data_IF_381948112488
#
_entry.id   IF_381948112488
#
_cell.length_a   1.000
_cell.length_b   1.000
_cell.length_c   1.000
_cell.angle_alpha   90.00
_cell.angle_beta   90.00
_cell.angle_gamma   90.00
#
_symmetry.space_group_name_H-M   'P 1'
#
loop_
_entity.id
_entity.type
_entity.pdbx_description
1 polymer ?
#
# COMPACT_ATOMS: atom_id res chain seq x y z
N UNK A 1 -47.70 -4.47 -28.35
CA UNK A 1 -47.04 -5.37 -28.79
C UNK A 1 -45.63 -4.52 -28.50
N UNK A 2 -45.49 -2.93 -28.59
CA UNK A 2 -44.57 -2.47 -28.71
C UNK A 2 -43.63 -2.74 -27.43
N UNK A 3 -44.60 -2.34 -26.20
CA UNK A 3 -43.86 -2.53 -24.80
C UNK A 3 -43.09 -4.28 -24.69
N UNK A 4 -43.58 -5.41 -25.30
CA UNK A 4 -42.60 -6.16 -25.06
C UNK A 4 -41.50 -6.92 -25.62
N UNK A 5 -41.19 -6.02 -27.03
CA UNK A 5 -40.19 -5.59 -27.67
C UNK A 5 -39.26 -4.66 -26.87
N UNK A 6 -39.84 -3.82 -26.47
CA UNK A 6 -38.69 -2.70 -25.31
C UNK A 6 -38.30 -3.57 -23.64
N UNK A 7 -39.49 -4.23 -23.62
CA UNK A 7 -39.37 -4.87 -21.66
C UNK A 7 -37.77 -5.44 -21.50
N UNK A 8 -36.68 -6.28 -22.67
CA UNK A 8 -35.44 -6.55 -22.57
C UNK A 8 -34.93 -5.40 -22.28
N UNK A 9 -34.89 -4.25 -23.68
CA UNK A 9 -33.36 -3.13 -23.29
C UNK A 9 -34.04 -2.04 -21.61
N UNK A 10 -35.24 -2.36 -21.74
CA UNK A 10 -35.89 -1.50 -19.91
C UNK A 10 -34.68 -2.26 -19.12
N UNK A 11 -34.92 -3.71 -19.33
CA UNK A 11 -34.39 -4.75 -17.93
C UNK A 11 -32.89 -4.39 -18.10
N UNK A 12 -32.36 -4.30 -19.15
CA UNK A 12 -30.73 -4.23 -19.32
C UNK A 12 -30.32 -2.74 -19.05
N UNK A 13 -31.20 -1.87 -19.36
CA UNK A 13 -30.90 0.20 -18.85
C UNK A 13 -30.99 -0.35 -17.16
N UNK A 14 -31.99 -0.90 -16.63
CA UNK A 14 -32.48 -0.39 -15.24
C UNK A 14 -31.11 -1.62 -14.13
N UNK A 15 -30.28 -2.93 -15.02
CA UNK A 15 -29.61 -3.59 -14.46
C UNK A 15 -28.33 -2.45 -14.39
N UNK A 16 -28.06 -2.28 -15.52
CA UNK A 16 -26.57 -1.26 -15.85
C UNK A 16 -26.66 0.10 -15.00
N UNK A 17 -27.64 0.37 -14.81
CA UNK A 17 -27.93 2.07 -13.89
C UNK A 17 -28.18 1.32 -12.63
N UNK A 18 -28.47 0.04 -11.57
CA UNK A 18 -28.12 -0.09 -10.48
C UNK A 18 -27.12 -0.96 -10.28
N UNK A 19 -26.09 -1.20 -11.54
CA UNK A 19 -25.02 -2.02 -11.30
C UNK A 19 -24.00 -0.14 -10.90
N UNK A 20 -24.52 0.80 -11.35
CA UNK A 20 -23.62 1.91 -11.02
C UNK A 20 -23.89 3.00 -9.77
N UNK A 21 -24.33 2.78 -9.05
CA UNK A 21 -25.46 3.23 -7.76
C UNK A 21 -24.11 2.73 -6.99
N UNK A 22 -23.82 4.08 -6.39
CA UNK A 22 -22.21 4.37 -5.61
C UNK A 22 -22.84 3.10 -4.09
N UNK A 23 -23.83 2.39 -3.52
CA UNK A 23 -23.82 2.16 -2.22
C UNK A 23 -23.72 0.45 -3.28
N UNK A 24 -24.32 -0.10 -4.30
CA UNK A 24 -23.91 -1.40 -4.98
C UNK A 24 -22.69 -1.37 -5.60
N UNK A 25 -21.68 -0.26 -5.95
CA UNK A 25 -20.89 -0.13 -6.55
C UNK A 25 -19.39 -0.35 -5.57
N UNK A 26 -19.85 0.25 -4.24
CA UNK A 26 -18.96 0.10 -3.33
C UNK A 26 -18.79 -0.86 -2.29
N UNK A 27 -20.28 -1.71 -2.32
CA UNK A 27 -20.10 -2.82 -1.55
C UNK A 27 -19.55 -3.97 -2.63
N UNK A 28 -19.71 -3.88 -4.07
CA UNK A 28 -19.66 -4.60 -4.95
C UNK A 28 -17.92 -5.08 -5.24
N UNK A 29 -17.21 -3.56 -4.72
CA UNK A 29 -15.98 -3.23 -4.57
C UNK A 29 -15.44 -3.82 -3.93
N UNK A 30 -15.59 -3.69 -2.39
CA UNK A 30 -15.08 -4.14 -1.25
C UNK A 30 -15.02 -5.15 -1.20
N UNK A 31 -17.03 -6.11 -1.62
CA UNK A 31 -16.50 -7.59 -1.84
C UNK A 31 -15.60 -8.48 -2.16
N UNK A 32 -15.37 -7.12 -3.64
CA UNK A 32 -14.72 -7.55 -4.66
C UNK A 32 -13.02 -7.90 -4.32
N UNK A 33 -12.88 -6.79 -3.56
CA UNK A 33 -11.17 -6.25 -2.73
C UNK A 33 -10.68 -7.31 -1.67
N UNK A 34 -12.36 -7.70 -0.65
CA UNK A 34 -12.20 -8.16 0.34
C UNK A 34 -11.91 -10.01 -0.29
N UNK A 35 -12.70 -10.50 -1.15
CA UNK A 35 -12.78 -11.84 -2.06
C UNK A 35 -11.75 -12.25 -3.03
N UNK A 36 -11.00 -11.18 -3.49
CA UNK A 36 -9.71 -11.41 -4.01
C UNK A 36 -8.71 -11.51 -3.26
N UNK A 37 -8.40 -12.09 -2.04
CA UNK A 37 -6.98 -12.95 -1.39
C UNK A 37 -6.36 -11.93 -1.07
N UNK A 38 -6.69 -10.61 -0.64
CA UNK A 38 -5.36 -9.96 0.26
C UNK A 38 -4.92 -10.90 1.20
N UNK A 39 -3.73 -11.23 1.17
CA UNK A 39 -3.49 -12.27 2.38
C UNK A 39 -2.90 -11.14 3.52
N UNK A 40 -3.13 -11.66 4.48
CA UNK A 40 -2.26 -10.81 5.84
C UNK A 40 -1.55 -11.49 6.88
N UNK A 41 0.16 -10.44 6.63
CA UNK A 41 0.97 -10.63 7.84
C UNK A 41 0.53 -10.06 8.71
N UNK A 42 0.21 -9.92 9.91
CA UNK A 42 -0.11 -9.53 10.91
C UNK A 42 -1.03 -8.11 10.13
N UNK A 43 -0.97 -6.63 10.59
CA UNK A 43 -1.87 -5.85 9.90
C UNK A 43 -1.55 -5.43 8.35
N UNK A 44 -0.57 -6.40 7.80
CA UNK A 44 -0.02 -6.25 6.72
C UNK A 44 -0.65 -6.79 5.77
N UNK A 45 -1.30 -6.03 4.28
CA UNK A 45 -1.36 -6.68 3.64
C UNK A 45 -0.74 -7.25 2.21
N UNK A 46 -0.32 -8.54 1.58
CA UNK A 46 0.38 -8.60 0.81
C UNK A 46 -0.54 -9.18 -0.74
N UNK A 47 0.28 -9.18 -1.20
CA UNK A 47 0.00 -9.85 -3.14
C UNK A 47 1.27 -10.66 -3.93
N UNK A 48 1.01 -11.88 -3.87
CA UNK A 48 2.52 -12.48 -4.13
C UNK A 48 2.48 -12.32 -5.84
N UNK A 49 1.08 -12.68 -6.13
CA UNK A 49 0.87 -12.37 -7.58
C UNK A 49 0.96 -11.38 -8.39
N UNK A 50 1.78 -10.05 -7.58
CA UNK A 50 1.39 -8.89 -8.68
C UNK A 50 2.63 -8.27 -9.83
N UNK A 51 2.12 -8.54 -10.76
CA UNK A 51 3.02 -8.52 -11.94
C UNK A 51 3.20 -9.77 -12.43
N UNK A 52 2.36 -10.62 -12.33
CA UNK A 52 3.15 -12.17 -12.61
C UNK A 52 1.96 -12.47 -14.04
N UNK A 53 2.16 -13.44 -14.58
CA UNK A 53 1.13 -14.07 -15.80
C UNK A 53 -0.49 -14.65 -14.31
N UNK A 54 0.49 -15.19 -13.55
CA UNK A 54 -0.92 -15.93 -12.74
C UNK A 54 -1.86 -14.72 -12.09
N UNK A 55 -1.82 -13.39 -11.91
CA UNK A 55 -2.56 -12.83 -11.92
C UNK A 55 -4.18 -12.78 -12.65
N UNK A 56 -5.28 -12.94 -11.94
CA UNK A 56 -6.66 -12.61 -12.57
C UNK A 56 -6.79 -11.64 -13.32
N UNK A 57 -8.06 -11.64 -13.76
CA UNK A 57 -8.31 -10.48 -14.82
C UNK A 57 -8.63 -9.10 -13.86
N UNK A 58 -9.21 -9.45 -12.71
CA UNK A 58 -9.46 -8.66 -11.64
C UNK A 58 -8.61 -7.81 -11.33
N UNK A 59 -7.54 -8.33 -10.22
CA UNK A 59 -6.31 -7.86 -9.98
C UNK A 59 -5.68 -7.18 -10.86
N UNK A 60 -5.79 -7.47 -12.26
CA UNK A 60 -4.89 -6.51 -13.45
C UNK A 60 -5.73 -5.49 -13.26
N UNK A 61 -7.42 -5.59 -13.50
CA UNK A 61 -7.88 -4.26 -13.55
C UNK A 61 -7.71 -3.41 -12.53
N UNK A 62 -7.79 -3.83 -10.68
CA UNK A 62 -7.39 -3.15 -9.87
C UNK A 62 -6.03 -2.32 -10.37
N UNK A 63 -4.93 -2.87 -10.27
CA UNK A 63 -3.90 -2.78 -10.46
C UNK A 63 -3.79 -1.53 -11.55
N UNK A 64 -4.20 -1.55 -12.80
CA UNK A 64 -4.63 -0.73 -13.72
C UNK A 64 -5.01 0.18 -13.20
N UNK A 65 -6.27 0.41 -12.50
CA UNK A 65 -7.50 1.48 -12.33
C UNK A 65 -6.25 2.35 -10.89
N UNK A 66 -5.77 1.71 -10.40
CA UNK A 66 -4.60 2.47 -9.07
C UNK A 66 -3.47 3.20 -9.94
N UNK A 67 -3.17 2.96 -11.15
CA UNK A 67 -2.44 3.18 -11.84
C UNK A 67 -0.80 2.68 -11.41
N UNK A 68 -0.91 1.65 -10.83
CA UNK A 68 0.03 0.80 -10.41
C UNK A 68 1.21 0.24 -11.47
N UNK A 69 2.59 0.40 -11.44
CA UNK A 69 3.78 -0.10 -12.08
C UNK A 69 4.43 -1.35 -11.27
N UNK A 70 3.54 -2.24 -10.95
CA UNK A 70 4.49 -2.89 -10.02
C UNK A 70 5.77 -3.96 -10.65
N UNK A 71 6.51 -4.28 -10.42
CA UNK A 71 7.79 -4.76 -11.16
C UNK A 71 7.15 -6.49 -11.04
N UNK A 72 7.09 -6.94 -11.82
CA UNK A 72 7.21 -8.72 -12.25
C UNK A 72 7.92 -9.63 -10.60
N UNK A 73 6.64 -10.60 -10.32
CA UNK A 73 7.01 -11.12 -9.24
C UNK A 73 7.68 -12.60 -10.09
N UNK A 74 8.89 -13.13 -9.56
CA UNK A 74 8.96 -12.80 -8.25
C UNK A 74 9.95 -11.98 -7.84
N UNK A 75 10.28 -10.58 -8.82
CA UNK A 75 11.34 -9.35 -8.33
C UNK A 75 10.91 -9.20 -7.14
N UNK A 76 9.66 -8.65 -6.69
CA UNK A 76 9.19 -7.50 -6.09
C UNK A 76 8.05 -8.36 -4.88
N UNK A 77 8.42 -8.20 -3.73
CA UNK A 77 7.14 -8.42 -3.07
C UNK A 77 6.78 -6.79 -2.56
N UNK A 78 5.45 -6.90 -2.81
CA UNK A 78 4.89 -5.66 -2.14
C UNK A 78 3.86 -5.69 -0.84
N UNK A 79 4.02 -5.32 0.45
CA UNK A 79 2.92 -4.93 1.21
C UNK A 79 2.53 -4.03 1.79
N UNK A 80 1.74 -3.72 2.21
CA UNK A 80 0.48 -2.36 2.58
C UNK A 80 0.00 -2.50 3.93
N UNK A 81 0.15 -1.24 4.84
CA UNK A 81 -0.38 -1.22 6.02
C UNK A 81 -0.90 0.02 6.17
N UNK A 82 -2.11 0.11 6.00
CA UNK A 82 -3.26 1.31 6.60
C UNK A 82 -3.33 1.62 7.91
N UNK A 83 -3.17 0.65 9.08
CA UNK A 83 -3.83 0.38 10.31
C UNK A 83 -2.60 0.43 10.92
N UNK A 84 -2.54 0.60 12.09
CA UNK A 84 -1.35 0.36 13.08
C UNK A 84 -1.60 -1.24 13.91
N UNK A 85 -0.42 -1.79 15.05
CA UNK A 85 -0.89 -2.83 15.66
C UNK A 85 -2.12 -2.99 16.55
N UNK A 86 -2.47 -2.06 16.75
CA UNK A 86 -3.90 -2.00 17.31
C UNK A 86 -5.43 -1.86 16.92
N UNK A 87 -4.75 -1.86 14.98
CA UNK A 87 -6.12 -1.89 14.35
C UNK A 87 -6.55 -0.46 14.13
N UNK A 88 -5.80 0.84 14.86
CA UNK A 88 -6.49 1.69 14.49
C UNK A 88 -5.51 2.41 13.45
N UNK A 89 -6.44 3.01 12.21
CA UNK A 89 -6.07 3.88 10.78
C UNK A 89 -4.99 4.81 11.48
N UNK A 90 -4.15 5.01 10.07
CA UNK A 90 -2.61 5.63 10.51
C UNK A 90 -3.05 7.60 10.25
N UNK A 91 -2.98 7.69 11.36
CA UNK A 91 -3.39 9.23 11.02
C UNK A 91 -2.33 10.37 11.21
N UNK A 92 -2.80 11.53 10.55
CA UNK A 92 -1.50 12.52 10.55
C UNK A 92 -1.45 13.32 11.22
N UNK A 93 -2.10 13.48 12.50
CA UNK A 93 -1.64 13.97 13.84
C UNK A 93 -1.27 12.70 14.73
N UNK A 94 -0.72 11.72 14.87
CA UNK A 94 -0.15 11.14 15.67
C UNK A 94 1.65 10.49 14.95
N UNK A 95 2.19 10.89 15.62
CA UNK A 95 3.38 10.10 15.58
C UNK A 95 3.64 8.45 15.61
N UNK A 96 4.33 7.88 14.86
CA UNK A 96 4.38 5.93 14.69
C UNK A 96 5.76 5.56 14.89
N UNK A 97 6.06 4.89 15.40
CA UNK A 97 7.55 3.78 14.91
C UNK A 97 7.03 2.77 14.53
N UNK A 98 8.14 2.59 13.72
CA UNK A 98 8.21 0.85 12.73
C UNK A 98 9.03 0.36 13.38
N UNK A 99 8.99 -0.56 14.06
CA UNK A 99 10.14 -1.46 15.00
C UNK A 99 10.20 -3.15 14.09
N UNK A 100 11.11 -2.90 13.21
CA UNK A 100 11.41 -4.79 12.45
C UNK A 100 12.29 -5.06 12.00
N UNK A 101 12.68 -6.08 11.37
CA UNK A 101 13.52 -7.12 11.25
C UNK A 101 14.32 -6.79 9.70
N UNK A 102 15.94 -6.82 9.24
CA UNK A 102 16.07 -6.60 8.16
C UNK A 102 15.93 -8.02 7.27
N UNK A 103 14.74 -7.70 6.28
CA UNK A 103 14.40 -9.08 5.21
C UNK A 103 15.80 -9.54 4.83
N UNK A 104 15.17 -11.15 4.18
CA UNK A 104 16.46 -11.58 3.27
C UNK A 104 16.28 -11.59 2.31
N UNK A 105 16.44 -10.12 1.86
CA UNK A 105 16.75 -10.10 0.06
C UNK A 105 17.89 -8.67 -0.40
N UNK A 106 17.95 -8.45 -1.20
CA UNK A 106 19.01 -8.06 -2.12
C UNK A 106 18.69 -6.03 -1.95
N UNK A 107 17.58 -5.96 -1.61
CA UNK A 107 17.02 -4.61 -1.02
C UNK A 107 15.45 -4.56 -0.22
N UNK A 108 15.26 -3.31 0.16
CA UNK A 108 14.33 -3.17 0.55
C UNK A 108 13.95 -1.69 1.12
N UNK A 109 12.61 -0.91 0.92
CA UNK A 109 12.57 0.01 1.19
C UNK A 109 10.94 0.06 2.02
N UNK A 110 10.51 1.28 2.86
CA UNK A 110 9.11 1.66 3.40
C UNK A 110 9.25 2.92 2.40
N UNK A 111 8.00 3.38 1.94
CA UNK A 111 7.64 4.53 1.58
C UNK A 111 6.20 4.81 2.22
N UNK A 112 5.35 6.01 2.24
CA UNK A 112 4.27 6.50 2.53
C UNK A 112 3.62 7.41 1.49
N UNK A 113 2.70 7.32 1.80
CA UNK A 113 1.82 7.47 1.03
C UNK A 113 0.17 8.35 1.09
N UNK A 114 -0.25 8.75 0.48
CA UNK A 114 -1.79 9.36 1.24
C UNK A 114 -2.90 8.45 0.64
N UNK A 115 -3.86 8.90 1.41
CA UNK A 115 -5.20 7.94 0.63
C UNK A 115 -5.82 8.19 -0.63
N UNK A 116 -5.15 9.03 -1.72
CA UNK A 116 -5.48 9.33 -3.02
C UNK A 116 -3.85 8.07 -3.53
N UNK A 117 -3.07 7.58 -3.07
CA UNK A 117 -2.43 6.79 -3.48
C UNK A 117 -1.02 7.39 -4.06
N UNK A 118 -0.87 8.64 -3.66
CA UNK A 118 0.66 9.60 -4.29
C UNK A 118 1.18 9.62 -3.11
N UNK A 119 2.62 10.05 -3.14
CA UNK A 119 3.36 10.36 -2.46
C UNK A 119 3.48 11.49 -1.86
N UNK A 120 3.37 11.53 -0.49
CA UNK A 120 2.89 12.63 0.14
C UNK A 120 4.15 14.08 -0.14
N UNK A 121 3.48 15.08 -0.02
CA UNK A 121 4.69 16.24 -0.12
C UNK A 121 4.34 17.10 0.47
N UNK A 122 5.40 17.85 0.85
CA UNK A 122 5.77 19.21 2.06
C UNK A 122 4.41 19.93 1.46
N UNK A 123 3.79 20.45 1.92
CA UNK A 123 2.81 21.76 1.96
C UNK A 123 3.56 23.03 1.75
N UNK A 124 4.78 22.88 2.38
CA UNK A 124 5.46 24.10 2.37
C UNK A 124 6.41 24.60 1.09
N UNK A 125 6.85 23.25 0.58
CA UNK A 125 7.57 23.63 -0.34
C UNK A 125 7.22 22.48 -1.99
N UNK A 126 5.62 22.95 -2.20
CA UNK A 126 5.33 22.21 -3.05
C UNK A 126 5.95 22.72 -4.53
N UNK A 127 6.71 21.76 -5.79
CA UNK A 127 7.21 21.98 -6.03
C UNK A 127 6.45 21.53 -7.80
N UNK A 128 6.01 22.10 -9.03
CA UNK A 128 5.34 21.48 -9.54
C UNK A 128 5.74 20.90 -10.62
N UNK A 129 7.41 20.35 -10.19
CA UNK A 129 8.33 19.61 -10.99
C UNK A 129 9.09 19.08 -9.97
N UNK A 130 8.51 18.11 -8.48
CA UNK A 130 9.63 17.85 -7.84
C UNK A 130 10.93 16.90 -8.12
N UNK A 131 12.23 17.28 -7.64
CA UNK A 131 13.46 16.80 -7.76
C UNK A 131 13.28 15.08 -7.45
N UNK A 132 13.96 14.57 -8.01
CA UNK A 132 14.49 12.79 -7.28
C UNK A 132 14.94 13.25 -5.96
N UNK A 133 15.55 14.17 -5.36
CA UNK A 133 15.39 14.39 -3.84
C UNK A 133 14.22 14.89 -3.18
N UNK A 134 13.33 15.42 -3.98
CA UNK A 134 11.97 15.94 -2.94
C UNK A 134 11.20 14.53 -2.99
N UNK A 135 11.65 13.96 -3.75
CA UNK A 135 10.50 12.57 -3.57
C UNK A 135 11.52 11.35 -2.52
N UNK A 136 12.81 11.28 -2.71
CA UNK A 136 13.23 10.50 -1.70
C UNK A 136 13.27 10.78 -0.07
N UNK A 137 12.72 11.80 0.14
CA UNK A 137 12.27 12.51 1.84
C UNK A 137 11.03 11.64 2.40
N UNK A 138 10.40 10.70 1.41
CA UNK A 138 9.55 9.79 1.68
C UNK A 138 9.90 8.44 1.58
N UNK A 139 10.93 7.99 1.42
CA UNK A 139 11.41 6.81 1.37
C UNK A 139 12.84 6.33 2.59
N UNK A 140 12.50 5.18 3.26
CA UNK A 140 13.32 5.08 4.09
C UNK A 140 13.80 3.01 3.54
N UNK A 141 14.69 3.53 3.71
CA UNK A 141 15.95 2.49 2.92
C UNK A 141 16.61 1.59 3.74
N UNK A 142 17.07 0.45 3.24
CA UNK A 142 18.24 -0.37 3.73
C UNK A 142 19.95 0.38 3.53
N UNK A 143 20.16 0.61 2.22
CA UNK A 143 21.03 2.19 2.04
C UNK A 143 21.24 2.70 3.79
N UNK A 144 20.54 3.30 4.35
CA UNK A 144 20.20 4.24 4.87
C UNK A 144 20.30 3.59 6.50
N UNK A 145 19.09 2.85 6.96
CA UNK A 145 19.73 2.11 8.04
C UNK A 145 20.67 1.13 8.69
N UNK A 146 20.09 -0.12 7.72
CA UNK A 146 21.38 -1.35 8.20
C UNK A 146 20.66 -2.22 6.46
N UNK A 147 21.87 -2.92 6.49
CA UNK A 147 21.96 -4.13 5.62
C UNK A 147 21.88 -5.80 5.63
N UNK A 148 22.46 -5.47 6.84
CA UNK A 148 22.57 -6.61 7.58
C UNK A 148 21.65 -7.84 8.02
N UNK A 149 21.51 -8.21 7.05
CA UNK A 149 20.05 -10.13 7.36
C UNK A 149 20.02 -10.25 8.98
N UNK A 150 18.66 -9.41 9.18
CA UNK A 150 18.22 -10.30 10.67
C UNK A 150 18.38 -9.21 11.73
N UNK A 151 19.16 -8.14 11.20
CA UNK A 151 19.23 -6.87 12.30
C UNK A 151 18.31 -5.82 12.29
N UNK A 152 18.09 -5.73 13.48
CA UNK A 152 16.91 -4.89 13.86
C UNK A 152 16.82 -3.57 13.30
N UNK A 153 15.96 -2.90 13.07
CA UNK A 153 15.59 -1.08 12.56
C UNK A 153 14.86 -0.80 13.20
N UNK A 154 14.86 0.69 13.79
CA UNK A 154 13.33 1.32 13.94
C UNK A 154 13.32 2.86 13.14
N UNK A 155 12.42 2.90 12.33
CA UNK A 155 11.99 3.97 11.45
C UNK A 155 10.47 5.28 12.00
N UNK A 156 11.40 5.85 12.49
CA UNK A 156 10.35 7.30 13.05
C UNK A 156 9.36 7.51 11.74
N UNK A 157 8.09 7.85 12.61
CA UNK A 157 7.16 8.37 11.16
C UNK A 157 6.39 9.90 12.07
N UNK A 158 6.14 10.97 11.22
CA UNK A 158 5.68 12.04 11.96
C UNK A 158 5.73 13.07 11.26
N UNK A 159 5.30 14.59 11.75
CA UNK A 159 6.03 16.06 10.98
C UNK A 159 6.79 16.57 11.78
N UNK A 160 7.56 16.05 12.39
CA UNK A 160 8.97 16.60 12.71
C UNK A 160 10.46 16.00 12.50
N UNK A 161 10.06 15.16 11.92
CA UNK A 161 11.11 14.23 11.23
C UNK A 161 11.71 14.32 10.01
N UNK A 162 11.29 15.57 9.58
CA UNK A 162 11.75 16.06 8.04
C UNK A 162 13.49 16.18 7.98
N UNK A 163 13.88 15.40 7.14
CA UNK A 163 15.46 15.67 6.63
C UNK A 163 16.19 14.77 8.29
N UNK A 164 15.49 13.93 8.83
CA UNK A 164 15.95 13.07 9.82
C UNK A 164 16.46 11.64 8.94
N UNK A 165 17.57 11.21 9.10
CA UNK A 165 18.48 9.40 8.19
C UNK A 165 17.41 8.55 8.71
N UNK A 166 16.56 7.83 8.38
CA UNK A 166 15.84 6.77 9.15
C UNK A 166 14.26 7.36 9.09
N UNK A 167 14.14 8.05 8.67
CA UNK A 167 12.74 8.55 9.09
C UNK A 167 11.49 8.86 8.08
N UNK A 168 10.63 8.78 8.34
CA UNK A 168 9.74 9.24 6.73
C UNK A 168 8.67 10.29 7.81
N UNK A 169 8.23 11.34 6.85
CA UNK A 169 7.64 12.55 7.24
C UNK A 169 5.85 11.98 6.46
N UNK A 170 5.05 12.25 7.15
CA UNK A 170 3.71 12.27 6.57
C UNK A 170 2.61 13.95 6.55
N UNK A 171 3.17 14.63 6.85
CA UNK A 171 3.26 16.36 6.46
C UNK A 171 1.98 16.29 7.72
N UNK A 172 1.33 15.95 8.15
CA UNK A 172 0.06 15.90 8.81
C UNK A 172 -1.05 15.57 7.99
N UNK A 173 -0.78 15.06 7.06
CA UNK A 173 -1.72 13.65 5.98
C UNK A 173 -2.47 12.63 7.04
N UNK A 174 -3.37 12.32 6.87
CA UNK A 174 -3.41 9.96 6.81
C UNK A 174 -2.93 9.78 5.71
N UNK A 175 -1.92 8.88 6.23
CA UNK A 175 -1.42 7.42 4.91
C UNK A 175 -1.42 6.42 5.68
N UNK A 176 -0.96 5.97 4.02
CA UNK A 176 -0.65 4.29 4.10
C UNK A 176 0.98 3.97 3.86
N UNK A 177 1.22 3.14 4.30
CA UNK A 177 2.72 2.44 4.56
C UNK A 177 3.24 1.64 3.26
N UNK A 178 3.38 1.51 2.11
CA UNK A 178 4.23 0.10 1.19
C UNK A 178 5.50 0.21 1.74
N UNK A 179 5.46 -1.47 2.39
CA UNK A 179 7.05 -2.50 2.05
C UNK A 179 7.11 -2.73 0.57
N UNK A 180 8.68 -2.59 0.65
CA UNK A 180 9.01 -3.30 -0.90
C UNK A 180 9.84 -4.24 -0.43
N UNK A 181 10.13 -5.20 -0.89
CA UNK A 181 11.60 -6.03 -0.62
C UNK A 181 11.43 -6.99 -2.42
N UNK A 182 12.67 -6.21 -2.66
CA UNK A 182 13.78 -6.53 -4.19
C UNK A 182 14.33 -7.77 -3.69
N UNK A 183 14.14 -8.84 -4.85
CA UNK A 183 14.82 -10.06 -4.43
C UNK A 183 14.85 -10.97 -3.69
N UNK A 184 13.48 -11.15 -3.51
CA UNK A 184 13.35 -11.56 -1.90
C UNK A 184 14.33 -12.90 -1.88
N UNK A 185 13.80 -13.57 -0.53
CA UNK A 185 14.30 -14.79 -0.68
C UNK A 185 13.00 -16.07 -1.07
N UNK A 186 13.30 -16.68 -1.79
CA UNK A 186 12.10 -17.54 -2.62
C UNK A 186 11.36 -18.45 -1.41
N UNK A 187 11.61 -18.36 0.27
CA UNK A 187 11.01 -18.84 1.28
C UNK A 187 9.58 -18.19 1.35
N UNK A 188 9.86 -16.67 1.47
CA UNK A 188 8.25 -15.43 1.25
C UNK A 188 7.22 -16.17 0.22
N UNK A 189 8.09 -17.30 -1.06
CA UNK A 189 6.48 -17.11 -1.21
C UNK A 189 6.00 -18.80 -0.95
N UNK A 190 7.06 -19.46 -0.46
CA UNK A 190 6.29 -20.78 -0.08
C UNK A 190 6.10 -20.92 1.33
N UNK A 191 6.21 -19.86 2.10
CA UNK A 191 5.49 -19.56 3.42
C UNK A 191 5.57 -18.17 3.36
N UNK A 192 4.51 -17.01 3.50
CA UNK A 192 4.57 -15.91 3.58
C UNK A 192 4.20 -15.00 4.98
N UNK A 193 4.68 -16.35 5.77
CA UNK A 193 4.35 -16.22 7.26
C UNK A 193 5.65 -15.59 7.85
N UNK A 194 6.77 -16.15 7.11
CA UNK A 194 7.82 -15.52 7.72
C UNK A 194 8.64 -14.47 6.60
N UNK A 195 7.86 -13.17 6.22
CA UNK A 195 8.17 -12.16 6.03
C UNK A 195 8.08 -11.54 7.39
N UNK A 196 9.30 -10.61 7.52
CA UNK A 196 9.90 -9.93 8.66
C UNK A 196 8.92 -8.41 8.83
N UNK A 197 7.44 -8.52 9.05
CA UNK A 197 7.35 -7.07 9.28
C UNK A 197 7.37 -6.06 10.36
N UNK A 198 7.12 -5.00 9.76
CA UNK A 198 7.63 -4.41 11.27
C UNK A 198 6.22 -4.44 11.81
N UNK A 199 6.85 -4.22 13.27
CA UNK A 199 5.88 -3.57 13.64
C UNK A 199 5.26 -2.12 13.90
N UNK A 200 3.64 -1.69 14.00
CA UNK A 200 3.74 -0.17 13.95
C UNK A 200 2.90 0.31 14.87
N UNK A 201 3.85 1.09 15.97
CA UNK A 201 3.70 1.38 17.19
C UNK A 201 3.14 2.86 17.04
N UNK A 202 1.82 3.14 17.18
CA UNK A 202 1.37 4.65 18.05
C UNK A 202 2.13 5.54 18.66
N UNK A 203 2.65 6.11 18.52
CA UNK A 203 3.09 7.42 19.33
C UNK A 203 2.53 8.67 20.09
N UNK A 204 2.53 9.64 20.49
CA UNK A 204 2.15 10.61 20.58
C UNK A 204 1.36 11.49 19.36
N UNK A 205 -0.12 12.50 19.80
CA UNK A 205 -1.23 13.02 19.19
C UNK A 205 -1.06 13.52 19.55
N UNK A 206 -1.29 15.57 18.63
CA UNK A 206 -1.56 16.34 18.55
C UNK A 206 -2.92 16.99 18.68
#
# INVERSE_FOLDING_TARGET
KLLKKLAPYLVGVTLGILSFIPFTRQTTIASFLTGFGSNTVNQWNYFLDYGSESQNMWQRAYVSLLGLLPSASPEVIYLSASVDDNGDGLVGNCEYTLNGVVPKARYWSYAIYGNDNYYLQDPNNLKDDPTYEDLFAQVANGHELTTDIGEKYEIKIGNNFINQEGSLSHFGNDFNLILRIYGPDLIYYDDPSLIPVAKILKGSCK
#
